data_IF_051192800832
#
_entry.id   IF_051192800832
#
_cell.length_a   1.000
_cell.length_b   1.000
_cell.length_c   1.000
_cell.angle_alpha   90.00
_cell.angle_beta   90.00
_cell.angle_gamma   90.00
#
_symmetry.space_group_name_H-M   'P 1'
#
loop_
_entity.id
_entity.type
_entity.pdbx_description
1 polymer ?
#
# COMPACT_ATOMS: atom_id res chain seq x y z
N UNK A 1 2.63 2.17 15.99
CA UNK A 1 2.49 2.88 14.57
C UNK A 1 2.76 2.21 14.01
N UNK A 2 1.69 2.13 12.64
CA UNK A 2 2.48 1.51 11.76
C UNK A 2 3.43 2.43 10.82
N UNK A 3 4.55 1.82 10.34
CA UNK A 3 6.11 2.47 9.79
C UNK A 3 5.26 2.46 8.41
N UNK A 4 5.26 3.55 7.60
CA UNK A 4 5.76 3.75 6.30
C UNK A 4 6.93 3.42 5.69
N UNK A 5 6.82 2.95 4.60
CA UNK A 5 7.55 1.68 3.82
C UNK A 5 9.21 3.15 3.50
N UNK A 6 10.22 2.10 4.66
CA UNK A 6 11.42 2.70 4.41
C UNK A 6 11.84 2.53 3.30
N UNK A 7 12.38 2.16 2.13
CA UNK A 7 12.05 1.87 0.61
C UNK A 7 13.78 3.09 0.30
N UNK A 8 13.16 4.16 0.85
CA UNK A 8 14.45 5.67 1.12
C UNK A 8 15.78 4.70 1.93
N UNK A 9 15.66 4.25 2.86
CA UNK A 9 16.47 3.89 4.06
C UNK A 9 17.72 3.51 3.27
N UNK A 10 18.92 3.86 3.19
CA UNK A 10 20.64 2.85 2.78
C UNK A 10 20.54 1.82 3.23
N UNK A 11 20.56 1.57 4.65
CA UNK A 11 20.60 0.62 5.72
C UNK A 11 19.65 -0.19 5.61
N UNK A 12 18.49 -0.32 5.30
CA UNK A 12 17.52 -1.28 5.39
C UNK A 12 17.71 -3.03 5.24
N UNK A 13 17.59 -3.81 5.21
CA UNK A 13 18.15 -4.75 4.84
C UNK A 13 16.88 -5.89 4.48
N UNK A 14 16.87 -6.97 3.44
CA UNK A 14 15.83 -7.35 2.84
C UNK A 14 14.86 -8.28 3.95
N UNK A 15 15.42 -8.53 4.94
CA UNK A 15 14.96 -8.88 6.11
C UNK A 15 13.98 -8.55 7.23
N UNK A 16 14.73 -7.21 7.01
CA UNK A 16 14.01 -6.18 8.12
C UNK A 16 12.56 -5.94 7.63
N UNK A 17 13.17 -5.29 6.34
CA UNK A 17 12.31 -5.10 4.88
C UNK A 17 10.92 -5.77 4.96
N UNK A 18 11.14 -7.00 4.40
CA UNK A 18 10.14 -8.31 4.47
C UNK A 18 9.41 -8.76 5.70
N UNK A 19 9.71 -8.53 7.15
CA UNK A 19 8.94 -8.72 7.85
C UNK A 19 8.35 -7.57 8.34
N UNK A 20 8.96 -6.35 7.93
CA UNK A 20 8.07 -5.16 7.88
C UNK A 20 6.72 -4.83 7.12
N UNK A 21 7.07 -5.11 5.76
CA UNK A 21 5.83 -5.67 4.67
C UNK A 21 5.16 -6.42 5.06
N UNK A 22 5.54 -7.45 5.56
CA UNK A 22 4.16 -9.16 5.80
C UNK A 22 3.30 -8.21 7.00
N UNK A 23 3.92 -7.39 7.81
CA UNK A 23 3.14 -6.78 9.05
C UNK A 23 2.40 -5.83 8.53
N UNK A 24 2.95 -4.95 7.67
CA UNK A 24 2.15 -4.32 6.79
C UNK A 24 0.71 -4.59 6.29
N UNK A 25 1.02 -5.74 5.09
CA UNK A 25 0.10 -6.62 4.66
C UNK A 25 -1.25 -7.35 5.11
N UNK A 26 -0.40 -7.73 6.62
CA UNK A 26 -1.65 -8.18 7.30
C UNK A 26 -2.38 -7.29 7.99
N UNK A 27 -2.14 -6.16 7.86
CA UNK A 27 -3.11 -5.09 8.56
C UNK A 27 -3.53 -4.52 7.71
N UNK A 28 -3.59 -4.12 6.31
CA UNK A 28 -4.48 -4.02 5.22
C UNK A 28 -5.31 -5.16 4.78
N UNK A 29 -4.73 -6.56 5.38
CA UNK A 29 -6.17 -7.48 4.97
C UNK A 29 -6.60 -7.39 5.93
N UNK A 30 -6.58 -7.52 7.18
CA UNK A 30 -7.61 -6.83 8.28
C UNK A 30 -8.07 -6.05 8.48
N UNK A 31 -8.12 -4.74 7.42
CA UNK A 31 -8.70 -3.37 7.14
C UNK A 31 -9.61 -3.87 5.86
N UNK A 32 -9.20 -4.64 5.29
CA UNK A 32 -10.16 -4.98 4.13
C UNK A 32 -11.34 -6.19 4.50
N UNK A 33 -10.66 -6.97 5.28
CA UNK A 33 -11.98 -7.65 5.47
C UNK A 33 -13.06 -6.94 6.72
N UNK A 34 -12.87 -5.88 7.45
CA UNK A 34 -13.53 -5.18 8.29
C UNK A 34 -14.21 -4.33 6.83
N UNK A 35 -14.15 -4.13 5.58
CA UNK A 35 -15.00 -3.77 4.90
C UNK A 35 -15.63 -4.54 4.15
N UNK A 36 -15.49 -5.70 3.59
CA UNK A 36 -15.71 -7.03 3.04
C UNK A 36 -16.65 -7.52 3.45
N UNK A 37 -16.04 -8.70 4.92
CA UNK A 37 -16.61 -9.09 5.66
C UNK A 37 -18.06 -9.00 6.67
N UNK A 38 -18.59 -7.62 6.43
CA UNK A 38 -19.69 -7.11 6.90
C UNK A 38 -20.95 -8.03 7.26
N UNK A 39 -20.88 -9.28 7.43
CA UNK A 39 -21.53 -10.35 7.33
C UNK A 39 -22.14 -10.57 8.81
N UNK A 40 -22.57 -9.48 9.17
CA UNK A 40 -23.46 -9.91 10.70
C UNK A 40 -24.60 -9.10 11.05
N UNK A 41 -25.70 -9.53 10.89
CA UNK A 41 -26.58 -8.96 11.48
C UNK A 41 -27.28 -8.98 13.31
N UNK A 42 -26.98 -7.65 13.75
CA UNK A 42 -27.22 -7.07 15.14
C UNK A 42 -26.40 -6.94 16.44
N UNK A 43 -25.16 -7.00 15.71
CA UNK A 43 -24.15 -6.20 16.05
C UNK A 43 -22.98 -5.49 15.38
N UNK A 44 -23.09 -4.18 15.92
CA UNK A 44 -21.98 -3.37 15.01
C UNK A 44 -20.48 -3.50 15.67
N UNK A 45 -19.93 -4.23 14.94
CA UNK A 45 -18.47 -4.35 14.80
C UNK A 45 -17.78 -3.62 14.72
N UNK A 46 -16.31 -3.37 15.91
CA UNK A 46 -15.78 -1.96 16.03
C UNK A 46 -15.44 -1.21 14.54
N UNK A 47 -15.94 -0.15 14.11
CA UNK A 47 -15.36 0.80 13.43
C UNK A 47 -14.06 0.79 13.50
N UNK A 48 -13.04 0.49 12.51
CA UNK A 48 -11.33 0.66 12.30
C UNK A 48 -11.23 2.21 12.54
N UNK A 49 -10.65 2.59 13.15
CA UNK A 49 -10.72 4.29 13.27
C UNK A 49 -9.26 4.35 12.88
N UNK A 50 -8.94 5.37 11.96
CA UNK A 50 -7.59 5.60 11.72
C UNK A 50 -7.26 4.98 10.44
N UNK A 51 -8.35 4.57 9.46
CA UNK A 51 -7.98 3.83 8.27
C UNK A 51 -6.82 4.72 7.19
N UNK A 52 -6.94 5.75 7.52
CA UNK A 52 -6.55 6.74 6.36
C UNK A 52 -4.99 7.06 6.59
N UNK A 53 -4.25 6.69 7.77
CA UNK A 53 -3.06 6.26 8.38
C UNK A 53 -2.39 5.28 8.11
N UNK A 54 -2.76 4.11 7.29
CA UNK A 54 -2.74 2.90 7.12
C UNK A 54 -2.05 3.27 5.69
N UNK A 55 -0.51 2.79 6.06
CA UNK A 55 0.76 3.08 5.10
C UNK A 55 0.00 2.05 3.56
N UNK A 56 0.53 2.24 2.74
CA UNK A 56 0.38 1.34 1.50
C UNK A 56 1.49 0.02 1.38
N UNK A 57 0.63 -0.58 0.75
CA UNK A 57 1.77 -1.80 0.64
C UNK A 57 3.01 -1.33 -0.43
N UNK A 58 4.49 -2.01 -0.73
CA UNK A 58 5.23 -1.76 -1.49
C UNK A 58 4.59 -2.31 -3.06
N UNK A 59 5.29 -1.85 -3.84
CA UNK A 59 5.24 -1.69 -5.12
C UNK A 59 4.69 -3.72 -5.36
N UNK A 60 4.25 -4.39 -6.45
CA UNK A 60 3.80 -5.73 -6.40
C UNK A 60 5.46 -6.63 -6.72
N UNK A 61 6.60 -5.84 -7.69
CA UNK A 61 7.95 -6.46 -8.29
C UNK A 61 8.53 -6.64 -6.69
N UNK A 62 8.41 -5.93 -5.64
CA UNK A 62 9.52 -5.95 -4.69
C UNK A 62 8.75 -6.59 -3.72
N UNK A 63 7.55 -7.29 -3.50
CA UNK A 63 7.06 -8.19 -3.21
C UNK A 63 7.36 -9.79 -3.62
N UNK A 64 7.68 -9.72 -4.77
CA UNK A 64 7.41 -11.15 -5.54
C UNK A 64 8.86 -11.11 -5.63
N UNK A 65 9.60 -10.47 -5.05
CA UNK A 65 11.05 -10.79 -5.01
C UNK A 65 11.07 -12.10 -4.07
N UNK A 66 12.01 -13.38 -3.98
CA UNK A 66 12.10 -14.35 -3.67
C UNK A 66 13.20 -14.21 -2.74
N UNK A 67 14.39 -13.79 -3.34
CA UNK A 67 15.66 -13.57 -2.51
C UNK A 67 16.32 -12.11 -2.50
N UNK A 68 17.13 -12.34 -1.85
CA UNK A 68 18.25 -10.70 -1.24
C UNK A 68 18.52 -10.08 -2.52
N UNK A 69 19.47 -10.69 -3.15
CA UNK A 69 19.89 -10.08 -4.01
C UNK A 69 18.85 -10.36 -5.46
N UNK A 70 17.38 -10.41 -5.68
CA UNK A 70 16.30 -10.17 -6.78
C UNK A 70 15.96 -9.04 -6.01
N UNK A 71 15.68 -8.74 -4.68
CA UNK A 71 14.79 -7.38 -3.98
C UNK A 71 16.10 -5.91 -4.00
N UNK A 72 17.03 -6.61 -4.04
CA UNK A 72 18.06 -5.05 -4.13
C UNK A 72 18.12 -5.28 -5.50
N UNK A 73 18.21 -5.86 -6.27
CA UNK A 73 18.12 -5.38 -7.77
C UNK A 73 16.55 -4.39 -8.34
N UNK A 74 15.69 -5.06 -7.62
CA UNK A 74 14.48 -3.90 -7.90
C UNK A 74 14.38 -2.79 -7.09
N UNK A 75 14.83 -2.88 -6.09
CA UNK A 75 15.08 -1.84 -4.84
C UNK A 75 15.57 -0.53 -5.56
N UNK A 76 16.84 -0.64 -5.85
CA UNK A 76 18.05 0.06 -7.04
C UNK A 76 17.19 0.75 -8.13
N UNK A 77 16.31 -0.05 -8.93
CA UNK A 77 15.94 0.56 -9.64
C UNK A 77 14.55 1.70 -9.34
N UNK A 78 13.93 1.28 -8.28
CA UNK A 78 12.74 1.95 -7.48
C UNK A 78 12.85 3.33 -7.03
N UNK A 79 14.45 3.08 -6.25
CA UNK A 79 15.18 4.39 -5.20
C UNK A 79 16.00 5.60 -7.09
N UNK A 80 16.03 4.81 -7.95
CA UNK A 80 16.23 5.57 -9.15
C UNK A 80 15.14 6.79 -9.44
N UNK A 81 13.89 5.82 -9.15
CA UNK A 81 12.70 6.51 -9.54
C UNK A 81 11.87 7.10 -8.57
N UNK A 82 12.59 7.38 -7.37
CA UNK A 82 11.75 7.91 -5.80
C UNK A 82 10.70 9.36 -5.69
N UNK A 83 11.28 9.82 -7.01
CA UNK A 83 10.21 11.15 -7.31
C UNK A 83 8.91 10.90 -7.28
N UNK A 84 8.70 9.76 -8.23
CA UNK A 84 7.20 8.53 -8.67
C UNK A 84 6.20 8.14 -7.54
N UNK A 85 6.55 8.10 -6.53
CA UNK A 85 6.13 7.29 -5.37
C UNK A 85 5.45 8.21 -4.19
N UNK A 86 4.13 8.81 -4.51
CA UNK A 86 4.23 9.75 -3.32
C UNK A 86 2.69 9.66 -3.24
N UNK A 87 2.49 8.29 -3.14
CA UNK A 87 0.81 8.12 -2.76
C UNK A 87 2.02 7.12 -1.42
N UNK A 88 1.98 7.13 -0.31
CA UNK A 88 2.70 6.68 0.53
C UNK A 88 1.59 6.02 1.81
N UNK A 89 0.16 6.17 2.11
CA UNK A 89 -1.13 6.23 2.54
C UNK A 89 -2.36 6.19 2.06
N UNK A 90 -3.52 5.18 2.64
CA UNK A 90 -4.81 4.51 2.10
C UNK A 90 -5.36 5.99 2.18
N UNK A 91 -5.18 7.03 2.89
CA UNK A 91 -5.89 8.57 2.73
C UNK A 91 -5.36 9.01 1.79
N UNK A 92 -3.81 8.78 1.01
CA UNK A 92 -3.53 9.34 -0.39
C UNK A 92 -4.09 9.13 -1.41
N UNK A 93 -4.17 7.76 -1.38
CA UNK A 93 -5.40 6.72 -2.08
C UNK A 93 -6.58 8.00 -2.60
N UNK A 94 -7.43 7.59 -1.16
CA UNK A 94 -8.65 8.20 -1.56
C UNK A 94 -8.68 9.78 -1.84
N UNK A 95 -7.60 10.35 -1.67
CA UNK A 95 -7.92 12.00 -2.28
C UNK A 95 -7.24 11.66 -3.56
N UNK A 96 -6.48 11.41 -4.38
CA UNK A 96 -6.04 11.14 -5.05
C UNK A 96 -7.28 10.26 -6.47
N UNK A 97 -7.46 9.48 -5.66
CA UNK A 97 -9.35 8.87 -6.65
C UNK A 97 -10.10 10.34 -6.86
N UNK A 98 -10.11 11.17 -5.95
CA UNK A 98 -11.62 11.81 -5.69
C UNK A 98 -11.15 13.36 -7.09
N UNK A 99 -9.10 13.04 -7.50
CA UNK A 99 -9.35 14.15 -8.44
C UNK A 99 -9.16 13.76 -9.37
N UNK A 100 -9.36 14.93 -10.70
CA UNK A 100 -9.41 14.42 -12.49
C UNK A 100 -8.62 13.38 -12.99
N UNK A 101 -8.40 12.78 -13.26
CA UNK A 101 -7.60 11.70 -14.26
C UNK A 101 -6.16 12.11 -14.53
N UNK A 102 -6.56 13.91 -14.99
CA UNK A 102 -5.45 14.72 -15.83
C UNK A 102 -4.63 14.99 -14.81
N UNK A 103 -5.00 15.34 -13.56
CA UNK A 103 -4.14 16.02 -12.48
C UNK A 103 -3.25 15.32 -12.40
N UNK A 104 -2.55 15.83 -11.26
CA UNK A 104 -0.79 15.38 -10.80
C UNK A 104 -1.34 14.27 -9.83
N UNK A 105 -2.09 14.08 -9.13
CA UNK A 105 -2.75 13.13 -8.37
C UNK A 105 -3.63 11.60 -9.38
N UNK A 106 -3.74 12.14 -10.67
CA UNK A 106 -4.21 11.43 -11.09
C UNK A 106 -3.71 10.84 -11.99
N UNK A 107 -2.63 10.96 -12.15
CA UNK A 107 -0.78 10.40 -12.84
C UNK A 107 -0.62 9.37 -11.45
N UNK A 108 -0.37 10.18 -10.80
CA UNK A 108 0.27 9.06 -9.31
C UNK A 108 -0.82 7.92 -9.18
N UNK A 109 -2.09 8.18 -9.42
CA UNK A 109 -2.79 7.39 -9.22
C UNK A 109 -2.57 6.03 -10.03
N UNK A 110 -2.16 6.33 -11.18
CA UNK A 110 -1.89 5.22 -12.58
C UNK A 110 -0.94 4.83 -12.41
N UNK A 111 0.24 5.74 -11.80
CA UNK A 111 1.81 5.08 -12.04
C UNK A 111 1.60 3.95 -10.44
N UNK A 112 0.71 4.02 -9.44
CA UNK A 112 0.84 3.54 -8.29
C UNK A 112 -0.32 2.25 -8.29
N UNK A 113 -1.52 2.14 -9.29
CA UNK A 113 -1.85 0.98 -9.72
C UNK A 113 -1.13 0.16 -11.12
N UNK A 114 -0.29 0.64 -11.83
CA UNK A 114 0.83 0.48 -12.57
C UNK A 114 1.75 -1.43 -12.11
N UNK A 115 2.30 -0.12 -10.34
CA UNK A 115 3.20 -0.85 -9.59
C UNK A 115 2.44 -2.08 -8.49
N UNK A 116 1.27 -1.69 -8.57
CA UNK A 116 0.67 -2.81 -7.34
C UNK A 116 0.33 -4.17 -7.48
N UNK A 117 0.14 -5.04 -6.62
CA UNK A 117 -0.30 -6.25 -6.85
C UNK A 117 -1.68 -6.28 -6.43
N UNK A 118 -2.26 -7.82 -6.23
CA UNK A 118 -4.33 -8.59 -6.10
C UNK A 118 -4.38 -7.16 -4.77
N UNK A 119 -3.25 -7.12 -3.68
CA UNK A 119 -3.47 -6.74 -2.48
C UNK A 119 -3.95 -5.43 -2.49
N UNK A 120 -3.04 -4.25 -3.62
CA UNK A 120 -3.19 -2.99 -4.09
C UNK A 120 -4.61 -2.94 -4.60
N UNK A 121 -5.20 -3.99 -5.44
CA UNK A 121 -6.00 -3.51 -6.34
C UNK A 121 -7.46 -3.81 -5.40
N UNK A 122 -7.67 -4.66 -4.53
CA UNK A 122 -8.26 -4.54 -3.66
C UNK A 122 -8.47 -3.09 -2.58
N UNK A 123 -7.91 -2.59 -2.10
CA UNK A 123 -7.72 -1.36 -1.52
C UNK A 123 -7.97 -0.42 -2.25
N UNK A 124 -7.77 -0.21 -3.92
CA UNK A 124 -8.72 0.65 -4.77
C UNK A 124 -9.80 0.50 -4.67
N UNK A 125 -10.42 -0.67 -4.56
CA UNK A 125 -11.44 -1.11 -4.69
C UNK A 125 -12.18 -0.92 -3.26
N UNK A 126 -11.98 -0.92 -2.00
CA UNK A 126 -12.17 -0.50 -0.80
C UNK A 126 -12.06 0.55 -0.31
N UNK A 127 -11.46 1.75 -1.20
CA UNK A 127 -11.58 3.33 -1.18
C UNK A 127 -13.36 4.08 -1.95
N UNK A 128 -14.20 2.61 -2.43
CA UNK A 128 -14.99 3.23 -2.58
C UNK A 128 -16.13 2.62 -1.37
N UNK A 129 -15.73 1.71 -0.76
CA UNK A 129 -16.45 1.36 0.66
C UNK A 129 -16.72 2.24 1.74
N UNK A 130 -16.11 3.15 1.87
CA UNK A 130 -15.99 4.62 2.87
C UNK A 130 -16.62 5.56 2.92
#
# INVERSE_FOLDING_TARGET
MFEVDAIDDPCETWEDWVYAESHRRTALLWFLMSRVVDLKFGITCPVIRGYRTLPLPAPGPLWSARTRGEWEAVRASYRRDAGRHRLRTFGDLIEARRQPPESESGRQLSDWHASCDQLGLLLTLATTMI
#
